data_IF_841492934417
#
_entry.id   IF_841492934417
#
_cell.length_a   1.000
_cell.length_b   1.000
_cell.length_c   1.000
_cell.angle_alpha   90.00
_cell.angle_beta   90.00
_cell.angle_gamma   90.00
#
_symmetry.space_group_name_H-M   'P 1'
#
loop_
_entity.id
_entity.type
_entity.pdbx_description
1 polymer ?
#
# COMPACT_ATOMS: atom_id res chain seq x y z
N UNK A 1 15.16 -30.52 0.20
CA UNK A 1 14.01 -29.97 -0.23
C UNK A 1 13.68 -28.36 0.03
N UNK A 2 14.00 -28.27 -1.28
CA UNK A 2 13.51 -26.48 -1.60
C UNK A 2 11.93 -26.07 -0.94
N UNK A 3 11.96 -25.29 -0.19
CA UNK A 3 10.23 -24.68 0.92
C UNK A 3 10.22 -23.64 -0.56
N UNK A 4 9.21 -23.68 -1.40
CA UNK A 4 8.35 -22.68 -2.16
C UNK A 4 8.76 -21.72 -1.41
N UNK A 5 9.45 -20.90 -2.28
CA UNK A 5 8.96 -19.34 -1.16
C UNK A 5 8.62 -18.36 -2.02
N UNK A 6 7.43 -18.26 -1.60
CA UNK A 6 6.15 -16.85 -2.19
C UNK A 6 6.89 -15.79 -2.46
N UNK A 7 6.95 -15.28 -3.62
CA UNK A 7 7.58 -14.03 -4.57
C UNK A 7 6.19 -13.19 -4.67
N UNK A 8 6.62 -11.75 -4.62
CA UNK A 8 5.76 -10.52 -5.35
C UNK A 8 6.53 -10.37 -6.94
N UNK A 9 5.70 -10.54 -7.61
CA UNK A 9 6.42 -10.26 -9.36
C UNK A 9 5.52 -9.00 -9.51
N UNK A 10 4.64 -8.47 -9.05
CA UNK A 10 3.38 -7.49 -9.29
C UNK A 10 3.08 -7.00 -8.21
N UNK A 11 3.37 -6.12 -7.92
CA UNK A 11 2.83 -5.16 -6.53
C UNK A 11 2.38 -3.50 -7.45
N UNK A 12 0.96 -4.03 -7.82
CA UNK A 12 -0.09 -2.71 -8.23
C UNK A 12 -0.40 -2.41 -6.90
N UNK A 13 0.38 -1.50 -6.33
CA UNK A 13 -0.44 -0.64 -5.44
C UNK A 13 -0.94 0.64 -6.19
N UNK A 14 -2.12 0.29 -6.20
CA UNK A 14 -2.91 1.24 -6.85
C UNK A 14 -3.83 2.00 -5.62
N UNK A 15 -3.86 3.22 -4.92
CA UNK A 15 -4.39 4.08 -3.65
C UNK A 15 -4.60 2.86 -2.41
N UNK A 16 -3.56 2.82 -2.20
CA UNK A 16 -2.97 2.14 -0.86
C UNK A 16 -3.76 0.46 -0.58
N UNK A 17 -4.02 -0.25 -1.58
CA UNK A 17 -3.78 -1.67 -1.67
C UNK A 17 -3.36 -2.40 -2.47
N UNK A 18 -2.74 -3.69 -1.93
CA UNK A 18 -1.90 -4.81 -2.29
C UNK A 18 -2.48 -5.52 -3.07
N UNK A 19 -2.53 -5.31 -4.32
CA UNK A 19 -3.35 -6.54 -5.36
C UNK A 19 -2.27 -7.78 -5.69
N UNK A 20 -2.55 -8.47 -4.87
CA UNK A 20 -1.95 -9.87 -5.06
C UNK A 20 -1.96 -11.24 -6.11
N UNK A 21 -2.48 -10.67 -7.17
CA UNK A 21 -3.03 -11.48 -7.93
C UNK A 21 -2.24 -12.51 -8.33
N UNK A 22 -0.62 -12.19 -8.04
CA UNK A 22 0.64 -12.73 -8.64
C UNK A 22 1.28 -13.23 -7.61
N UNK A 23 1.25 -14.19 -6.94
CA UNK A 23 2.32 -14.33 -5.76
C UNK A 23 3.04 -16.06 -7.22
N UNK A 24 4.12 -15.62 -7.65
CA UNK A 24 4.91 -16.68 -8.24
C UNK A 24 5.77 -17.42 -6.96
N UNK A 25 5.76 -18.66 -7.04
CA UNK A 25 6.59 -19.47 -5.94
C UNK A 25 8.03 -19.39 -6.77
N UNK A 26 9.14 -18.87 -6.11
CA UNK A 26 10.68 -18.58 -6.08
C UNK A 26 11.16 -19.54 -5.93
N UNK A 27 11.79 -21.01 -6.59
CA UNK A 27 12.78 -21.81 -6.18
C UNK A 27 14.21 -20.94 -6.12
N UNK A 28 14.74 -20.80 -4.68
CA UNK A 28 16.18 -20.42 -4.09
C UNK A 28 16.85 -21.64 -3.54
N UNK A 29 18.05 -21.86 -3.97
CA UNK A 29 19.09 -22.83 -3.16
C UNK A 29 20.15 -21.54 -2.00
N UNK A 30 19.74 -20.26 -2.24
CA UNK A 30 20.28 -19.47 -1.05
C UNK A 30 19.86 -19.15 0.36
N UNK A 31 20.13 -19.39 1.44
CA UNK A 31 19.18 -19.08 2.45
C UNK A 31 19.14 -17.62 2.96
N UNK A 32 17.71 -16.82 2.63
CA UNK A 32 17.41 -15.61 2.30
C UNK A 32 17.38 -15.43 3.91
N UNK A 33 17.84 -13.84 4.13
CA UNK A 33 17.44 -13.65 5.91
C UNK A 33 16.20 -13.27 5.99
N UNK A 34 15.99 -13.63 7.35
CA UNK A 34 14.20 -13.23 7.74
C UNK A 34 14.26 -12.12 8.10
N UNK A 35 14.93 -10.98 7.54
CA UNK A 35 14.75 -9.40 7.11
C UNK A 35 14.25 -9.04 6.08
N UNK A 36 14.42 -9.73 4.88
CA UNK A 36 13.55 -9.91 3.59
C UNK A 36 12.58 -10.59 3.57
N UNK A 37 11.56 -10.97 4.41
CA UNK A 37 10.45 -11.56 4.34
C UNK A 37 9.29 -10.27 4.75
N UNK A 38 8.22 -10.22 4.71
CA UNK A 38 7.31 -9.34 5.33
C UNK A 38 6.69 -9.88 6.41
N UNK A 39 6.20 -9.19 7.79
CA UNK A 39 5.84 -9.36 8.82
C UNK A 39 4.83 -8.33 8.98
N UNK A 40 3.98 -8.71 9.67
CA UNK A 40 2.78 -8.38 10.62
C UNK A 40 3.39 -6.22 10.97
N UNK A 41 2.61 -5.66 10.13
CA UNK A 41 2.78 -3.87 10.51
C UNK A 41 4.02 -3.62 10.15
N UNK A 42 5.15 -4.35 9.06
CA UNK A 42 5.56 -3.84 8.36
C UNK A 42 5.46 -3.04 7.11
N UNK A 43 6.13 -2.00 6.52
CA UNK A 43 5.29 -1.04 6.36
C UNK A 43 6.07 -0.87 4.59
N UNK A 44 5.53 -1.38 3.51
CA UNK A 44 6.52 -1.73 2.52
C UNK A 44 6.51 -0.31 1.80
N UNK A 45 7.56 0.35 1.47
CA UNK A 45 7.94 1.38 0.38
C UNK A 45 8.21 1.39 -0.63
N UNK A 46 7.19 1.87 -1.80
CA UNK A 46 8.15 1.39 -2.98
C UNK A 46 8.80 2.49 -3.58
N UNK A 47 10.46 2.14 -3.94
CA UNK A 47 11.78 2.63 -4.31
C UNK A 47 11.63 3.37 -6.31
N UNK A 48 10.67 3.51 -6.67
CA UNK A 48 10.41 4.10 -7.98
C UNK A 48 9.12 3.97 -8.08
N UNK A 49 8.80 5.08 -9.00
CA UNK A 49 7.60 5.12 -9.54
C UNK A 49 6.23 4.00 -9.72
N UNK A 50 5.50 4.53 -9.34
CA UNK A 50 4.65 5.79 -8.67
C UNK A 50 4.75 5.00 -6.94
N UNK A 51 5.77 6.23 -6.36
CA UNK A 51 6.06 5.85 -5.28
C UNK A 51 5.26 5.66 -3.96
N UNK A 52 4.39 4.83 -3.83
CA UNK A 52 3.61 4.47 -2.70
C UNK A 52 4.07 3.30 -0.90
N UNK A 53 3.34 4.02 0.10
CA UNK A 53 3.46 3.34 1.06
C UNK A 53 2.49 2.68 1.64
N UNK A 54 2.09 1.31 2.41
CA UNK A 54 1.33 0.05 2.56
C UNK A 54 1.92 -0.03 3.90
N UNK A 55 1.23 -1.11 4.66
CA UNK A 55 1.35 -1.71 5.27
C UNK A 55 0.66 -2.83 5.62
N UNK A 56 1.28 -4.24 6.00
CA UNK A 56 0.55 -5.63 6.16
C UNK A 56 -0.06 -5.14 6.95
N UNK A 57 -1.55 -5.95 7.20
CA UNK A 57 -2.57 -5.75 7.57
C UNK A 57 -2.93 -6.99 8.06
N UNK A 58 -2.43 -7.64 7.30
CA UNK A 58 -3.48 -9.18 7.02
C UNK A 58 -2.11 -10.30 7.55
N UNK A 59 -2.23 -11.36 8.39
CA UNK A 59 -1.74 -12.33 8.50
C UNK A 59 -1.41 -13.06 7.28
N UNK A 60 -2.01 -13.23 5.97
CA UNK A 60 -1.76 -13.67 5.06
C UNK A 60 -0.61 -13.45 3.88
N UNK A 61 -0.76 -12.41 4.05
CA UNK A 61 0.57 -11.41 3.72
C UNK A 61 2.03 -11.08 4.49
N UNK A 62 1.76 -12.20 5.51
CA UNK A 62 3.46 -12.24 5.94
C UNK A 62 4.15 -13.32 5.16
N UNK A 63 5.34 -13.20 5.16
CA UNK A 63 5.95 -14.59 4.85
C UNK A 63 6.33 -14.48 3.13
N UNK A 64 6.03 -13.25 2.58
CA UNK A 64 6.14 -12.96 1.52
C UNK A 64 7.97 -12.22 1.48
N UNK A 65 8.10 -12.86 0.09
CA UNK A 65 9.90 -12.29 -0.19
C UNK A 65 9.60 -10.67 -0.55
N UNK A 66 10.45 -9.90 -0.46
CA UNK A 66 9.78 -8.71 -0.14
C UNK A 66 11.25 -8.45 -1.62
N UNK A 67 10.70 -7.95 -2.99
CA UNK A 67 11.67 -7.30 -3.84
C UNK A 67 12.39 -6.19 -3.81
N UNK A 68 13.43 -6.22 -4.55
CA UNK A 68 14.88 -5.33 -4.29
C UNK A 68 14.08 -3.63 -4.27
N UNK A 69 13.28 -3.30 -5.28
CA UNK A 69 12.29 -2.24 -5.41
C UNK A 69 11.50 -1.70 -4.34
N UNK A 70 11.66 -2.36 -3.27
CA UNK A 70 11.29 -2.19 -2.09
C UNK A 70 12.08 -1.78 -1.09
N UNK A 71 11.41 -1.01 -0.03
CA UNK A 71 12.16 -1.10 0.69
C UNK A 71 11.05 -1.13 2.41
N UNK A 72 11.53 -2.02 3.24
CA UNK A 72 11.01 -2.64 4.54
C UNK A 72 11.25 -2.05 5.54
N UNK A 73 10.32 -0.55 6.28
CA UNK A 73 10.46 -0.49 7.49
C UNK A 73 9.55 -1.05 8.40
N UNK A 74 10.46 -1.89 9.31
CA UNK A 74 9.90 -2.02 10.41
C UNK A 74 9.82 -1.42 11.88
N UNK A 75 8.90 -0.88 12.34
CA UNK A 75 9.03 0.17 13.42
C UNK A 75 8.96 -0.58 14.37
N UNK A 76 10.02 -0.10 15.44
CA UNK A 76 9.63 -0.37 17.07
C UNK A 76 8.56 -0.07 17.81
N UNK A 77 7.25 -0.57 18.17
CA UNK A 77 6.48 -0.70 18.69
C UNK A 77 6.45 0.16 19.91
N UNK A 78 7.59 -0.19 20.66
CA UNK A 78 7.65 0.66 21.95
C UNK A 78 7.76 2.09 21.58
N UNK A 79 8.42 2.71 20.45
CA UNK A 79 8.57 3.95 20.09
C UNK A 79 7.61 4.27 19.67
N UNK A 80 7.42 3.72 18.52
CA UNK A 80 6.53 4.74 16.98
C UNK A 80 5.47 3.69 16.69
N UNK A 81 4.42 4.07 16.59
CA UNK A 81 2.85 3.33 16.14
C UNK A 81 3.22 3.22 14.84
N UNK A 82 3.14 1.93 13.54
CA UNK A 82 2.97 1.67 12.52
C UNK A 82 2.22 2.62 11.28
N UNK A 83 0.88 2.77 12.17
CA UNK A 83 0.07 3.39 11.26
C UNK A 83 0.41 5.00 11.21
N UNK A 84 0.88 5.86 12.13
CA UNK A 84 1.77 7.17 12.52
C UNK A 84 2.95 7.18 11.56
N UNK A 85 3.64 5.91 11.13
CA UNK A 85 4.55 6.34 10.46
C UNK A 85 4.16 6.04 8.80
N UNK A 86 3.22 5.05 8.57
CA UNK A 86 2.48 4.91 7.35
C UNK A 86 1.74 6.70 6.96
N UNK A 87 1.25 6.93 7.34
CA UNK A 87 0.64 8.32 7.92
C UNK A 87 1.47 9.57 7.52
N UNK A 88 2.78 9.51 8.37
CA UNK A 88 3.80 10.12 7.80
C UNK A 88 4.67 10.16 6.62
N UNK A 89 4.68 9.15 5.65
CA UNK A 89 5.47 8.63 4.51
C UNK A 89 4.23 8.92 3.48
N UNK A 90 2.81 8.98 3.82
CA UNK A 90 2.16 9.41 2.63
C UNK A 90 1.34 11.06 3.09
N UNK A 91 1.77 11.74 3.74
CA UNK A 91 1.50 13.21 3.83
C UNK A 91 2.49 14.04 2.74
N UNK A 92 1.73 14.60 1.80
CA UNK A 92 2.32 15.32 0.67
C UNK A 92 3.51 16.14 1.06
N UNK A 93 3.84 16.84 2.15
CA UNK A 93 4.80 17.38 2.09
C UNK A 93 6.13 16.21 2.55
N UNK A 94 5.61 15.07 2.78
CA UNK A 94 6.95 14.28 2.90
C UNK A 94 6.86 13.46 1.30
N UNK A 95 6.17 13.25 0.90
CA UNK A 95 6.04 12.91 -0.80
C UNK A 95 6.53 13.95 -1.82
N UNK A 96 6.93 15.20 -0.89
CA UNK A 96 7.62 16.18 -1.97
C UNK A 96 9.33 16.31 -1.27
N UNK A 97 9.58 15.70 -0.13
CA UNK A 97 11.27 15.35 0.02
C UNK A 97 11.41 14.28 -0.53
N UNK A 98 10.57 12.98 -0.38
CA UNK A 98 10.87 12.00 -1.53
C UNK A 98 11.56 12.16 -2.60
N UNK A 99 10.11 13.06 -3.32
CA UNK A 99 10.38 12.80 -4.87
C UNK A 99 11.42 14.15 -5.14
N UNK A 100 12.52 14.99 -4.15
CA UNK A 100 13.60 15.73 -4.04
C UNK A 100 14.40 15.20 -4.15
N UNK A 101 14.66 13.47 -3.54
CA UNK A 101 15.79 12.55 -3.46
C UNK A 101 15.59 11.93 -4.44
N UNK A 102 15.39 11.89 -5.34
CA UNK A 102 15.05 10.56 -6.58
C UNK A 102 16.49 10.90 -7.34
N UNK A 103 17.29 9.63 -7.03
CA UNK A 103 18.40 9.92 -8.12
C UNK A 103 18.17 8.92 -9.71
N UNK A 104 18.53 9.69 -11.26
CA UNK A 104 18.23 9.37 -11.80
C UNK A 104 16.98 10.24 -12.88
N UNK A 105 16.69 9.91 -13.96
CA UNK A 105 15.93 11.15 -15.00
C UNK A 105 14.49 10.51 -15.11
N UNK A 106 13.52 10.91 -14.88
CA UNK A 106 12.05 10.49 -15.77
C UNK A 106 11.40 9.35 -14.75
N UNK A 107 11.32 8.38 -15.53
CA UNK A 107 10.29 7.06 -14.92
C UNK A 107 11.50 6.13 -14.46
N UNK A 108 12.78 6.55 -14.22
CA UNK A 108 13.68 5.34 -13.75
C UNK A 108 14.30 5.64 -12.92
N UNK A 109 13.62 6.99 -11.96
CA UNK A 109 14.49 7.20 -11.16
C UNK A 109 13.49 6.29 -10.02
N UNK A 110 14.82 6.62 -8.87
CA UNK A 110 14.92 5.76 -7.47
C UNK A 110 15.08 6.28 -6.30
N UNK A 111 14.93 6.01 -5.38
CA UNK A 111 15.20 6.73 -4.04
C UNK A 111 16.10 5.60 -3.18
N UNK A 112 16.90 5.63 -2.65
CA UNK A 112 17.69 5.10 -1.80
C UNK A 112 17.43 5.02 -0.70
N UNK A 113 17.30 3.48 -0.39
CA UNK A 113 16.42 3.13 1.01
C UNK A 113 16.77 3.77 2.14
N UNK A 114 18.04 4.07 2.05
CA UNK A 114 18.87 5.13 3.49
C UNK A 114 18.18 6.48 3.91
N UNK A 115 17.47 6.91 2.34
CA UNK A 115 16.71 8.33 2.53
C UNK A 115 16.14 8.81 3.79
N UNK A 116 15.57 7.07 3.76
CA UNK A 116 14.12 6.89 4.57
C UNK A 116 14.33 7.50 6.01
N UNK A 117 15.69 6.68 6.69
CA UNK A 117 16.13 7.18 7.99
C UNK A 117 16.65 8.55 8.05
N UNK A 118 16.34 9.56 7.16
CA UNK A 118 17.34 11.01 7.42
C UNK A 118 15.03 11.42 7.45
N UNK A 119 14.71 11.26 7.27
CA UNK A 119 12.95 11.79 7.31
C UNK A 119 13.06 12.47 9.24
N UNK A 120 12.86 13.59 8.68
CA UNK A 120 12.50 14.49 10.46
C UNK A 120 11.10 13.72 10.77
N UNK A 121 10.78 12.61 11.30
CA UNK A 121 9.53 12.60 12.45
C UNK A 121 9.66 13.35 13.56
N UNK A 122 8.06 13.95 13.71
CA UNK A 122 8.07 14.77 14.79
C UNK A 122 7.78 13.31 16.01
N UNK A 123 8.45 13.34 16.99
CA UNK A 123 8.26 12.41 18.23
C UNK A 123 6.86 13.02 18.90
N UNK A 124 5.60 12.20 19.10
CA UNK A 124 4.54 12.50 20.09
C UNK A 124 4.57 11.56 20.97
N UNK A 125 3.52 11.80 22.12
CA UNK A 125 3.44 10.61 22.69
C UNK A 125 2.45 9.15 22.06
N UNK A 126 2.78 8.25 22.23
CA UNK A 126 2.03 6.81 21.06
C UNK A 126 0.90 7.14 21.28
N UNK A 127 0.09 7.48 22.73
CA UNK A 127 -1.47 7.55 22.12
C UNK A 127 -1.89 8.53 21.03
N UNK A 128 -1.10 9.56 21.19
CA UNK A 128 -1.57 10.34 20.16
C UNK A 128 -1.24 9.90 18.39
N UNK A 129 0.36 9.26 18.19
CA UNK A 129 0.64 8.84 17.60
C UNK A 129 -0.12 7.80 16.51
N UNK A 130 -1.02 6.81 17.81
CA UNK A 130 -2.06 6.11 17.30
C UNK A 130 -3.55 6.15 16.41
N UNK A 131 -3.81 7.21 17.51
CA UNK A 131 -4.90 8.18 16.93
C UNK A 131 -4.75 8.64 15.27
N UNK A 132 -3.62 9.37 15.47
CA UNK A 132 -3.26 10.32 14.30
C UNK A 132 -3.56 9.27 12.92
N UNK A 133 -2.79 7.88 13.07
CA UNK A 133 -2.90 6.93 12.57
C UNK A 133 -3.70 6.16 12.02
N UNK A 134 -4.80 5.81 13.25
CA UNK A 134 -6.12 5.56 13.28
C UNK A 134 -7.35 5.98 11.96
N UNK A 135 -7.13 7.97 12.43
CA UNK A 135 -7.80 8.35 11.94
C UNK A 135 -7.67 8.43 10.12
N UNK A 136 -6.27 8.40 10.21
CA UNK A 136 -6.04 8.58 8.26
C UNK A 136 -6.46 6.95 7.74
N UNK A 137 -6.79 5.79 8.70
CA UNK A 137 -7.01 4.59 8.11
C UNK A 137 -8.33 4.39 7.81
N UNK A 138 -8.90 5.17 8.99
CA UNK A 138 -10.13 5.23 8.86
C UNK A 138 -10.83 6.06 7.39
N UNK A 139 -10.34 6.94 7.47
CA UNK A 139 -10.27 8.17 6.29
C UNK A 139 -10.21 7.60 5.35
N UNK A 140 -9.21 7.01 4.68
CA UNK A 140 -9.08 5.97 3.53
C UNK A 140 -10.27 4.80 3.29
N UNK A 141 -10.38 4.02 4.21
CA UNK A 141 -11.34 3.00 3.90
C UNK A 141 -12.41 3.63 3.97
N UNK A 142 -13.47 4.92 4.72
CA UNK A 142 -14.44 5.57 4.38
C UNK A 142 -14.60 5.83 2.76
N UNK A 143 -13.48 6.95 2.01
CA UNK A 143 -13.46 7.03 0.85
C UNK A 143 -13.52 5.86 -0.32
N UNK A 144 -12.95 5.17 -0.04
CA UNK A 144 -12.93 3.76 -0.42
C UNK A 144 -14.55 3.37 -0.87
N UNK A 145 -14.99 3.19 0.52
CA UNK A 145 -16.81 2.61 0.63
C UNK A 145 -17.05 3.69 -0.25
N UNK A 146 -17.19 5.06 -0.31
CA UNK A 146 -18.06 6.02 -0.96
C UNK A 146 -17.87 5.88 -2.31
N UNK A 147 -16.48 5.62 -2.66
CA UNK A 147 -16.17 5.38 -4.33
C UNK A 147 -16.62 3.88 -4.88
N UNK A 148 -17.50 3.18 -3.55
CA UNK A 148 -17.78 2.16 -4.27
C UNK A 148 -19.16 1.84 -4.22
N UNK A 149 -19.27 2.58 -3.42
CA UNK A 149 -21.34 2.97 -3.92
C UNK A 149 -21.78 4.01 -4.97
N UNK A 150 -21.03 4.71 -4.76
CA UNK A 150 -21.10 5.68 -6.34
C UNK A 150 -21.07 4.91 -6.76
N UNK A 151 -19.80 4.08 -7.30
CA UNK A 151 -20.13 3.30 -8.72
C UNK A 151 -21.16 2.53 -8.73
N UNK A 152 -21.59 1.70 -7.56
CA UNK A 152 -22.62 1.01 -7.58
C UNK A 152 -24.25 1.39 -7.88
N UNK A 153 -24.11 3.00 -7.59
CA UNK A 153 -25.16 4.12 -7.74
C UNK A 153 -25.23 3.89 -9.75
N UNK A 154 -24.36 4.27 -10.18
CA UNK A 154 -24.46 4.26 -11.53
C UNK A 154 -24.80 3.37 -12.52
N UNK A 155 -24.43 2.50 -11.65
CA UNK A 155 -24.45 0.88 -12.47
C UNK A 155 -26.49 0.58 -12.33
N UNK A 156 -26.60 0.64 -10.87
CA UNK A 156 -27.72 0.87 -10.50
C UNK A 156 -28.96 1.71 -11.72
N UNK A 157 -28.67 3.10 -11.51
CA UNK A 157 -29.46 3.96 -12.25
C UNK A 157 -29.47 3.32 -13.92
N UNK A 158 -28.19 3.03 -14.41
CA UNK A 158 -28.12 2.94 -15.96
C UNK A 158 -29.19 1.79 -16.09
N UNK A 159 -29.21 0.26 -15.20
CA UNK A 159 -30.00 -0.65 -15.73
C UNK A 159 -31.81 -0.56 -15.31
N UNK A 160 -31.77 0.61 -14.23
CA UNK A 160 -33.11 1.00 -13.95
C UNK A 160 -33.88 1.79 -15.36
N UNK A 161 -33.13 2.78 -15.76
CA UNK A 161 -33.57 3.41 -16.96
C UNK A 161 -33.89 2.86 -18.93
N UNK A 162 -32.91 1.62 -18.60
CA UNK A 162 -32.82 0.37 -19.22
C UNK A 162 -34.19 -0.21 -19.48
N UNK A 163 -34.06 -0.28 -18.11
CA UNK A 163 -35.31 -1.62 -17.90
C UNK A 163 -36.85 -0.75 -17.61
N UNK A 164 -36.81 0.74 -17.47
CA UNK A 164 -38.25 1.61 -17.98
C UNK A 164 -38.47 1.92 -19.61
N UNK A 165 -37.41 2.00 -19.82
CA UNK A 165 -37.36 2.20 -21.59
C UNK A 165 -37.79 0.73 -22.14
N UNK A 166 -37.71 -0.29 -21.87
CA UNK A 166 -37.65 -1.32 -22.52
C UNK A 166 -39.37 -1.86 -22.01
N UNK A 167 -39.51 -1.30 -20.92
CA UNK A 167 -41.22 -1.38 -20.69
C UNK A 167 -41.92 -0.71 -21.44
N UNK A 168 -41.82 0.44 -22.02
CA UNK A 168 -42.75 1.38 -22.42
C UNK A 168 -42.53 0.99 -24.02
N UNK A 169 -41.53 -0.08 -24.96
CA UNK A 169 -41.37 -0.49 -25.90
C UNK A 169 -42.15 -1.53 -26.19
N UNK A 170 -42.46 -2.11 -24.66
CA UNK A 170 -43.09 -3.34 -24.85
C UNK A 170 -44.81 -3.29 -24.97
N UNK A 171 -45.12 -2.01 -24.77
CA UNK A 171 -46.27 -1.56 -24.06
C UNK A 171 -47.22 -1.02 -25.68
N UNK A 172 -46.35 -1.10 -26.56
CA UNK A 172 -46.71 -0.31 -27.72
C UNK A 172 -47.01 -1.33 -28.72
#
# INVERSE_FOLDING_TARGET
>A
SCLPLRGWTHCAATAGYLDLQYSETLGTTEQLKPEYFTQMDDILVRLSAPYTAIMITREEWCDYLVPSHFAIIRVDKTVASPEYILWFLRRESTKQKILQNISGSGAFGTINSKFFSTLPIRSLPLKKQKTIGQMQILSEKEQELLHKLTAQKEIYNKLLIDKIYDSVKRGN
#
